data_IF_726164957772
#
_entry.id   IF_726164957772
#
_cell.length_a   1.000
_cell.length_b   1.000
_cell.length_c   1.000
_cell.angle_alpha   90.00
_cell.angle_beta   90.00
_cell.angle_gamma   90.00
#
_symmetry.space_group_name_H-M   'P 1'
#
loop_
_entity.id
_entity.type
_entity.pdbx_description
1 polymer ?
#
# COMPACT_ATOMS: atom_id res chain seq x y z
N UNK A 1 7.50 -4.90 2.91
CA UNK A 1 6.97 -5.43 1.72
C UNK A 1 5.74 -6.24 2.30
N UNK A 2 6.21 -7.56 2.73
CA UNK A 2 5.71 -8.17 3.64
C UNK A 2 4.71 -7.44 4.92
N UNK A 3 5.15 -6.74 5.23
CA UNK A 3 4.28 -6.06 6.53
C UNK A 3 2.92 -5.19 5.85
N UNK A 4 3.59 -4.81 4.59
CA UNK A 4 2.41 -4.27 4.08
C UNK A 4 1.45 -4.88 3.52
N UNK A 5 1.47 -5.40 2.83
CA UNK A 5 0.69 -7.04 2.67
C UNK A 5 -0.33 -6.78 3.96
N UNK A 6 0.82 -7.79 4.88
CA UNK A 6 -0.50 -8.17 6.01
C UNK A 6 -1.27 -6.78 6.44
N UNK A 7 -0.75 -5.81 6.65
CA UNK A 7 -1.42 -4.38 6.95
C UNK A 7 -2.64 -4.80 6.00
N UNK A 8 -2.57 -4.11 4.49
CA UNK A 8 -4.02 -4.83 3.69
C UNK A 8 -4.68 -5.60 3.82
N UNK A 9 -4.15 -6.93 3.76
CA UNK A 9 -5.56 -8.45 4.49
C UNK A 9 -5.49 -7.74 5.64
N UNK A 10 -5.39 -6.96 6.64
CA UNK A 10 -5.79 -7.30 7.98
C UNK A 10 -7.02 -6.52 7.84
N UNK A 11 -6.72 -4.49 7.07
CA UNK A 11 -7.95 -3.63 6.90
C UNK A 11 -9.17 -4.17 5.75
N UNK A 12 -8.61 -5.44 4.95
CA UNK A 12 -9.62 -6.08 4.12
C UNK A 12 -10.77 -6.67 5.51
N UNK A 13 -10.36 -7.59 5.99
CA UNK A 13 -10.81 -8.33 7.26
C UNK A 13 -11.65 -7.29 8.01
N UNK A 14 -11.19 -5.82 8.65
CA UNK A 14 -11.79 -5.04 9.26
C UNK A 14 -12.94 -4.08 8.58
N UNK A 15 -12.51 -4.34 7.27
CA UNK A 15 -14.34 -3.72 6.39
C UNK A 15 -15.27 -4.67 6.33
N UNK A 16 -14.71 -5.92 6.59
CA UNK A 16 -15.54 -6.89 6.43
C UNK A 16 -16.26 -6.92 7.64
N UNK A 17 -15.60 -7.35 8.73
CA UNK A 17 -16.28 -7.01 10.19
C UNK A 17 -17.31 -6.17 10.31
N UNK A 18 -17.09 -4.93 9.76
CA UNK A 18 -17.36 -3.32 9.59
C UNK A 18 -18.56 -3.81 9.50
N UNK A 19 -18.83 -4.19 8.27
CA UNK A 19 -20.03 -4.62 7.31
C UNK A 19 -20.60 -5.02 7.92
N UNK A 20 -20.37 -6.66 8.33
CA UNK A 20 -21.17 -7.11 9.21
C UNK A 20 -21.86 -6.80 10.43
N UNK A 21 -20.83 -5.93 11.33
CA UNK A 21 -21.39 -5.50 12.02
C UNK A 21 -22.53 -4.45 11.92
N UNK A 22 -22.57 -3.04 11.30
CA UNK A 22 -23.60 -2.41 10.46
C UNK A 22 -24.90 -3.03 9.73
N UNK A 23 -24.79 -4.70 9.02
CA UNK A 23 -25.74 -5.06 8.95
C UNK A 23 -26.64 -5.51 9.92
N UNK A 24 -26.03 -5.94 10.74
CA UNK A 24 -26.90 -6.45 12.12
C UNK A 24 -26.91 -4.83 13.01
N UNK A 25 -27.00 -4.06 12.82
CA UNK A 25 -27.20 -2.54 13.33
C UNK A 25 -26.11 -2.56 15.03
N UNK A 26 -24.87 -3.42 14.87
CA UNK A 26 -24.27 -3.20 15.91
C UNK A 26 -23.22 -1.83 16.43
N UNK A 27 -23.34 -1.33 14.83
CA UNK A 27 -22.22 -0.35 14.80
C UNK A 27 -22.91 0.61 13.45
N UNK A 28 -22.71 2.08 13.85
CA UNK A 28 -23.01 2.74 13.15
C UNK A 28 -22.27 2.92 11.45
N UNK A 29 -22.46 3.34 10.39
CA UNK A 29 -22.21 3.46 9.15
C UNK A 29 -20.59 4.32 8.95
N UNK A 30 -20.41 5.24 10.40
CA UNK A 30 -18.93 5.36 10.09
C UNK A 30 -18.03 4.83 10.50
N UNK A 31 -18.08 3.42 11.21
CA UNK A 31 -17.21 2.99 11.75
C UNK A 31 -16.66 1.63 10.18
N UNK A 32 -17.89 1.62 9.40
CA UNK A 32 -17.97 0.70 7.67
C UNK A 32 -16.48 2.26 7.14
N UNK A 33 -16.89 3.13 7.03
CA UNK A 33 -16.13 4.24 6.44
C UNK A 33 -14.86 4.32 6.59
N UNK A 34 -14.56 4.13 8.30
CA UNK A 34 -13.28 4.31 8.83
C UNK A 34 -12.79 3.18 8.40
N UNK A 35 -13.20 2.32 8.46
CA UNK A 35 -12.57 0.56 7.93
C UNK A 35 -12.15 1.40 6.59
N UNK A 36 -12.92 1.57 5.66
CA UNK A 36 -12.53 1.55 4.22
C UNK A 36 -11.56 2.24 3.65
N UNK A 37 -11.68 3.58 4.63
CA UNK A 37 -10.67 4.74 4.60
C UNK A 37 -9.17 3.91 5.08
N UNK A 38 -8.93 3.04 5.84
CA UNK A 38 -7.96 2.50 6.74
C UNK A 38 -7.62 1.87 5.52
N UNK A 39 -8.33 0.94 5.16
CA UNK A 39 -7.87 -0.56 3.67
C UNK A 39 -7.32 0.88 2.51
N UNK A 40 -7.86 2.00 1.92
CA UNK A 40 -7.47 2.67 1.55
C UNK A 40 -6.35 3.33 1.26
N UNK A 41 -5.76 3.47 2.54
CA UNK A 41 -4.72 4.09 2.58
C UNK A 41 -3.43 2.93 3.11
N UNK A 42 -3.69 1.83 3.35
CA UNK A 42 -3.00 0.11 3.27
C UNK A 42 -2.67 0.15 1.41
N UNK A 43 -2.95 0.16 0.75
CA UNK A 43 -2.78 -0.47 -0.33
C UNK A 43 -2.38 0.66 -1.36
N UNK A 44 -2.71 2.05 -0.62
CA UNK A 44 -1.77 3.41 -1.40
C UNK A 44 -0.10 3.18 -0.89
N UNK A 45 0.22 2.82 0.54
CA UNK A 45 1.18 2.40 0.73
C UNK A 45 1.84 1.22 0.36
N UNK A 46 1.20 0.03 -0.32
CA UNK A 46 1.63 -0.79 -0.60
C UNK A 46 2.28 -0.60 -2.24
N UNK A 47 1.33 -0.02 -2.83
CA UNK A 47 2.02 0.51 -4.31
C UNK A 47 2.49 1.22 -4.42
N UNK A 48 2.71 2.54 -3.83
CA UNK A 48 4.22 3.29 -3.20
C UNK A 48 6.15 3.19 -2.87
N UNK A 49 5.12 1.03 -2.14
CA UNK A 49 6.44 0.87 -1.69
C UNK A 49 6.99 -0.08 -2.84
N UNK A 50 5.95 -0.48 -3.79
CA UNK A 50 6.50 -1.55 -4.82
C UNK A 50 6.94 -0.76 -6.12
N UNK A 51 6.73 0.81 -6.07
CA UNK A 51 7.21 2.00 -6.87
C UNK A 51 8.80 2.15 -6.49
N UNK A 52 9.01 2.24 -5.45
CA UNK A 52 9.96 2.51 -4.58
C UNK A 52 10.83 1.45 -4.98
N UNK A 53 10.36 0.07 -4.55
CA UNK A 53 11.69 -0.55 -5.03
C UNK A 53 12.33 -0.99 -6.08
N UNK A 54 10.89 -0.60 -7.40
CA UNK A 54 11.86 -0.57 -8.47
C UNK A 54 12.39 0.44 -9.03
N UNK A 55 11.93 1.74 -8.96
CA UNK A 55 13.31 2.95 -8.92
C UNK A 55 14.49 2.32 -8.44
N UNK A 56 14.43 1.93 -6.79
CA UNK A 56 15.89 1.63 -6.42
C UNK A 56 16.20 0.73 -7.33
N UNK A 57 16.16 -0.36 -8.52
CA UNK A 57 16.33 -1.26 -9.13
C UNK A 57 17.03 -0.70 -9.74
N UNK A 58 16.33 0.19 -10.79
CA UNK A 58 16.77 0.97 -11.78
C UNK A 58 18.12 1.89 -11.88
N UNK A 59 17.75 2.36 -9.85
CA UNK A 59 19.34 3.15 -9.68
C UNK A 59 20.37 2.13 -9.55
N UNK A 60 20.35 1.42 -9.01
CA UNK A 60 21.42 -0.02 -9.02
C UNK A 60 21.61 -0.23 -10.09
N UNK A 61 21.00 -0.17 -11.42
CA UNK A 61 21.18 -0.80 -12.69
C UNK A 61 22.26 0.30 -13.35
N UNK A 62 21.40 1.65 -13.19
CA UNK A 62 22.64 2.55 -13.30
C UNK A 62 24.16 3.05 -12.69
N UNK A 63 23.99 2.21 -11.57
CA UNK A 63 24.97 2.81 -10.47
C UNK A 63 26.17 1.76 -10.78
N UNK A 64 25.52 -0.09 -11.06
CA UNK A 64 26.70 -0.96 -11.02
C UNK A 64 27.08 -0.90 -13.10
N UNK A 65 26.50 -0.15 -13.81
CA UNK A 65 26.79 0.11 -15.47
C UNK A 65 26.43 0.67 -16.09
N UNK A 66 25.78 1.55 -16.31
CA UNK A 66 25.21 2.27 -17.33
C UNK A 66 25.21 3.83 -16.83
N UNK A 67 26.37 4.32 -15.60
CA UNK A 67 26.42 5.68 -15.40
C UNK A 67 27.60 6.31 -16.13
N UNK A 68 28.18 5.87 -16.88
CA UNK A 68 29.63 6.09 -17.15
C UNK A 68 29.66 6.48 -18.39
N UNK A 69 28.62 6.98 -19.64
CA UNK A 69 28.65 7.39 -21.12
C UNK A 69 28.12 8.46 -21.07
N UNK A 70 27.27 9.41 -20.73
CA UNK A 70 26.63 10.41 -21.35
C UNK A 70 26.51 11.49 -20.13
N UNK A 71 27.61 11.96 -19.76
CA UNK A 71 27.61 13.43 -18.95
C UNK A 71 29.25 14.11 -20.40
N UNK A 72 28.49 14.77 -21.07
CA UNK A 72 29.33 15.68 -22.22
C UNK A 72 29.20 17.27 -21.95
N UNK A 73 30.18 17.41 -21.00
CA UNK A 73 30.74 19.24 -21.41
C UNK A 73 29.91 19.77 -22.02
#
# INVERSE_FOLDING_TARGET
>A
CQNLTEAVNANRRAVELANELFSKGLVNFLNVLDAERSLCKSEEELVQNERTVSLNLVILYKALGGGWENEPS
#
